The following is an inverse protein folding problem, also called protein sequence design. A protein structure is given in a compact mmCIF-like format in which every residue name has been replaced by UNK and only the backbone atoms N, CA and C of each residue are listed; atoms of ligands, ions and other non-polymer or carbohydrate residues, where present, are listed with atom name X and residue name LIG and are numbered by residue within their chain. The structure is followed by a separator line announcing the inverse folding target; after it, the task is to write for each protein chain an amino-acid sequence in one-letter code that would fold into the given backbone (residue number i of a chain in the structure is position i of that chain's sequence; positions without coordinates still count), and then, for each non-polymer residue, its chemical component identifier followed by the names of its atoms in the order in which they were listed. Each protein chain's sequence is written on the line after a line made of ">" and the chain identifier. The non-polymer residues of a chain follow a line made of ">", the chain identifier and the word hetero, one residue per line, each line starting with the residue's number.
data_IF_101450958109
#
_entry.id   IF_101450958109
#
_cell.length_a   1.000
_cell.length_b   1.000
_cell.length_c   1.000
_cell.angle_alpha   90.00
_cell.angle_beta   90.00
_cell.angle_gamma   90.00
#
_symmetry.space_group_name_H-M   'P 1'
#
loop_
_entity.id
_entity.type
_entity.pdbx_description
1 polymer ?
#
# COMPACT_ATOMS: atom_id res chain seq x y z
N UNK A 1 -14.58 -12.35 -30.15
CA UNK A 1 -15.02 -11.66 -29.15
C UNK A 1 -13.21 -11.73 -28.88
N UNK A 2 -12.76 -10.62 -28.26
CA UNK A 2 -11.12 -10.50 -28.13
C UNK A 2 -11.72 -10.89 -26.15
N UNK A 3 -10.83 -11.56 -25.44
CA UNK A 3 -10.75 -11.63 -24.05
C UNK A 3 -10.28 -10.52 -23.45
N UNK A 4 -11.23 -9.79 -22.82
CA UNK A 4 -11.35 -8.85 -21.99
C UNK A 4 -10.06 -8.84 -21.72
N UNK A 5 -9.08 -8.12 -20.94
CA UNK A 5 -7.82 -8.47 -20.41
C UNK A 5 -8.25 -7.90 -19.02
N UNK A 6 -8.25 -9.33 -18.35
CA UNK A 6 -8.40 -8.91 -16.49
C UNK A 6 -7.25 -8.80 -15.80
N UNK A 7 -7.02 -7.86 -15.70
CA UNK A 7 -5.95 -6.73 -15.14
C UNK A 7 -6.10 -7.19 -13.72
N UNK A 8 -5.26 -7.94 -13.18
CA UNK A 8 -4.95 -8.77 -11.76
C UNK A 8 -5.50 -7.57 -10.56
N UNK A 9 -5.84 -8.37 -9.54
CA UNK A 9 -6.08 -7.60 -8.53
C UNK A 9 -4.99 -7.01 -7.26
N UNK A 10 -4.63 -5.78 -7.21
CA UNK A 10 -3.73 -5.88 -6.76
C UNK A 10 -3.47 -6.41 -5.36
N UNK A 11 -1.98 -6.96 -5.38
CA UNK A 11 -2.13 -7.71 -3.93
C UNK A 11 -1.73 -6.92 -2.61
N UNK A 12 -1.87 -6.89 -1.40
CA UNK A 12 -1.73 -6.08 -0.17
C UNK A 12 0.15 -6.09 -0.41
N UNK A 13 0.71 -5.00 0.38
CA UNK A 13 1.94 -5.11 0.34
C UNK A 13 2.36 -5.43 1.70
N UNK A 14 1.73 -5.87 2.49
CA UNK A 14 1.95 -5.72 3.85
C UNK A 14 2.84 -7.10 4.52
N UNK A 15 3.72 -6.63 5.31
CA UNK A 15 5.03 -8.07 5.56
C UNK A 15 4.93 -8.68 7.04
N UNK A 16 3.49 -8.40 7.32
CA UNK A 16 2.88 -8.74 9.08
C UNK A 16 3.65 -8.63 10.37
N UNK A 17 4.43 -7.46 9.94
CA UNK A 17 5.33 -6.38 10.72
C UNK A 17 4.46 -6.06 11.76
N UNK A 18 2.85 -5.65 11.44
CA UNK A 18 1.70 -4.54 12.23
C UNK A 18 2.74 -4.08 13.55
N UNK A 19 3.40 -3.33 13.24
CA UNK A 19 4.37 -1.91 13.76
C UNK A 19 3.94 -0.74 13.32
N UNK A 20 3.09 0.14 13.82
CA UNK A 20 3.46 1.69 13.25
C UNK A 20 4.45 2.51 14.33
N UNK A 21 4.51 3.55 13.42
CA UNK A 21 5.71 4.34 14.10
C UNK A 21 5.33 6.12 14.80
N UNK A 22 5.52 6.67 15.56
CA UNK A 22 4.90 7.85 15.87
C UNK A 22 4.09 9.00 14.67
N UNK A 23 4.78 8.61 13.64
CA UNK A 23 3.44 9.55 12.50
C UNK A 23 2.21 8.77 12.42
N UNK A 24 2.16 7.60 12.61
CA UNK A 24 0.92 6.44 12.16
C UNK A 24 1.60 5.59 10.71
N UNK A 25 2.37 5.54 11.16
CA UNK A 25 3.25 4.52 9.40
C UNK A 25 3.72 4.03 10.05
N UNK A 26 3.15 2.31 9.09
CA UNK A 26 3.36 0.97 9.20
C UNK A 26 5.06 1.02 9.07
N UNK A 27 5.96 0.63 9.82
CA UNK A 27 7.29 0.31 9.64
C UNK A 27 7.74 -0.62 8.48
N UNK A 28 6.54 -1.40 8.22
CA UNK A 28 6.99 -2.99 7.02
C UNK A 28 6.39 -2.59 5.90
N UNK A 29 5.14 -1.83 5.43
CA UNK A 29 4.76 -1.82 4.42
C UNK A 29 4.38 -0.06 4.00
N UNK A 30 4.70 0.68 4.63
CA UNK A 30 4.52 2.50 4.79
C UNK A 30 3.43 2.85 4.58
N UNK A 31 2.51 1.99 5.11
CA UNK A 31 0.79 2.27 4.68
C UNK A 31 0.39 3.08 5.91
N UNK A 32 -0.52 4.48 6.63
CA UNK A 32 -1.26 4.55 7.46
C UNK A 32 -2.01 3.63 7.62
N UNK A 33 -2.81 3.72 8.84
CA UNK A 33 -3.80 3.08 9.23
C UNK A 33 -5.04 2.96 8.53
N UNK A 34 -5.51 3.87 8.00
CA UNK A 34 -7.00 4.44 7.16
C UNK A 34 -6.86 3.48 6.09
N UNK A 35 -5.54 3.44 5.61
CA UNK A 35 -5.07 2.74 3.94
C UNK A 35 -5.09 1.11 4.39
N UNK A 36 -4.38 0.85 5.48
CA UNK A 36 -4.79 -0.61 6.33
C UNK A 36 -6.11 -1.33 6.11
N UNK A 37 -6.91 -0.12 7.51
CA UNK A 37 -8.35 -0.67 7.85
C UNK A 37 -8.83 -0.81 6.19
N UNK A 38 -9.26 0.16 5.13
CA UNK A 38 -9.99 0.15 4.24
C UNK A 38 -9.45 -0.51 3.02
N UNK A 39 -8.80 -1.45 3.08
CA UNK A 39 -7.80 -1.99 1.82
C UNK A 39 -8.82 -3.19 1.34
N UNK A 40 -9.84 -3.76 1.85
CA UNK A 40 -10.79 -4.81 1.30
C UNK A 40 -11.89 -3.64 1.00
N UNK A 41 -12.11 -2.80 0.72
CA UNK A 41 -13.01 -2.14 0.33
C UNK A 41 -12.49 -1.34 -0.74
N UNK A 42 -11.29 -0.81 -1.01
CA UNK A 42 -11.04 -0.02 -1.81
C UNK A 42 -11.31 -0.36 -3.24
N UNK A 43 -11.30 0.31 -4.15
CA UNK A 43 -11.40 -0.06 -5.83
C UNK A 43 -9.68 -0.68 -5.90
N UNK A 44 -9.71 -0.83 -7.34
CA UNK A 44 -8.67 -1.35 -8.04
C UNK A 44 -7.32 -0.06 -8.05
N UNK A 45 -8.14 1.47 -8.80
CA UNK A 45 -7.31 2.46 -9.02
C UNK A 45 -6.62 3.02 -7.61
N UNK A 46 -7.86 2.85 -6.32
CA UNK A 46 -7.74 3.11 -4.69
C UNK A 46 -6.38 2.52 -4.56
N UNK A 47 -5.92 1.14 -4.92
CA UNK A 47 -5.23 0.41 -4.27
C UNK A 47 -3.90 0.57 -4.59
N UNK A 48 -3.82 1.14 -6.21
CA UNK A 48 -2.64 1.38 -7.11
C UNK A 48 -2.19 2.52 -6.57
N UNK A 49 -2.87 3.70 -6.18
CA UNK A 49 -2.48 4.73 -5.21
C UNK A 49 -2.07 4.58 -4.25
N UNK A 50 -2.55 3.59 -3.50
CA UNK A 50 -1.52 3.65 -1.94
C UNK A 50 -0.67 2.93 -1.84
N UNK A 51 -0.48 1.73 -2.90
CA UNK A 51 0.81 1.26 -3.57
C UNK A 51 1.69 1.93 -3.99
N UNK A 52 1.26 3.02 -4.26
CA UNK A 52 2.43 4.30 -5.30
C UNK A 52 2.98 5.27 -3.80
N UNK A 53 2.13 5.87 -2.92
CA UNK A 53 1.86 6.48 -1.90
C UNK A 53 2.95 5.62 -1.01
N UNK A 54 2.78 4.46 -0.56
CA UNK A 54 3.20 3.53 0.27
C UNK A 54 5.15 3.53 -0.20
N UNK A 55 4.76 3.37 -1.12
CA UNK A 55 6.37 2.54 -2.15
C UNK A 55 7.89 4.48 -2.04
N UNK A 56 6.40 5.56 -2.11
CA UNK A 56 7.25 6.62 -2.27
C UNK A 56 7.76 6.61 -0.89
N UNK A 57 6.91 7.14 0.37
CA UNK A 57 6.55 7.13 1.60
C UNK A 57 8.34 6.25 2.08
N UNK A 58 8.25 4.92 1.31
CA UNK A 58 9.37 4.09 1.90
C UNK A 58 10.87 4.50 1.04
N UNK A 59 10.99 4.60 -0.09
CA UNK A 59 11.88 5.62 -0.79
C UNK A 59 12.11 7.00 0.35
N UNK A 60 11.40 7.95 0.08
CA UNK A 60 11.45 8.83 1.06
C UNK A 60 12.60 8.48 2.64
N UNK A 61 12.20 7.38 3.17
CA UNK A 61 12.80 6.90 4.33
C UNK A 61 14.54 6.25 4.01
N UNK A 62 14.31 5.65 3.31
CA UNK A 62 15.44 4.83 3.17
C UNK A 62 16.50 5.81 2.30
N UNK A 63 16.07 7.20 1.95
CA UNK A 63 16.95 8.42 1.50
C UNK A 63 17.67 9.27 2.68
N UNK A 64 17.12 8.75 4.24
CA UNK A 64 17.31 9.97 5.15
C UNK A 64 18.31 9.21 5.84
N UNK A 65 18.82 7.91 5.90
CA UNK A 65 19.28 7.21 6.49
C UNK A 65 21.04 7.25 5.89
#
# INVERSE_FOLDING_TARGET
>A
MEPEKVIPEPKSPCKRVCRLDEEGMCVGCFRNLDEIANWSILSKEEKLEVLRKAHLRMQLRDMKL
#
